data_IF_480030919345
#
_entry.id   IF_480030919345
#
_cell.length_a   1.000
_cell.length_b   1.000
_cell.length_c   1.000
_cell.angle_alpha   90.00
_cell.angle_beta   90.00
_cell.angle_gamma   90.00
#
_symmetry.space_group_name_H-M   'P 1'
#
loop_
_entity.id
_entity.type
_entity.pdbx_description
1 polymer ?
#
# COMPACT_ATOMS: atom_id res chain seq x y z
N UNK A 1 3.37 7.99 19.06
CA UNK A 1 4.17 6.49 18.53
C UNK A 1 5.50 7.50 17.85
N UNK A 2 6.73 7.30 18.54
CA UNK A 2 7.75 7.34 18.23
C UNK A 2 8.07 6.70 16.56
N UNK A 3 8.65 8.19 15.51
CA UNK A 3 8.71 7.44 14.13
C UNK A 3 10.20 6.48 14.57
N UNK A 4 10.00 5.26 14.33
CA UNK A 4 11.65 4.41 13.84
C UNK A 4 12.01 5.27 12.58
N UNK A 5 13.10 5.48 12.66
CA UNK A 5 13.97 5.19 10.89
C UNK A 5 14.54 4.43 10.54
N UNK A 6 13.97 3.18 9.36
CA UNK A 6 14.36 2.49 9.50
C UNK A 6 15.55 2.63 7.89
N UNK A 7 16.54 2.58 7.95
CA UNK A 7 17.43 2.33 6.46
C UNK A 7 17.80 1.00 6.04
N UNK A 8 17.63 0.88 4.65
CA UNK A 8 17.76 -0.19 3.71
C UNK A 8 18.80 0.45 2.74
N UNK A 9 19.69 -0.72 3.06
CA UNK A 9 21.40 -0.39 1.98
C UNK A 9 21.07 -1.78 1.24
N UNK A 10 21.36 -1.48 -0.25
CA UNK A 10 21.78 -2.66 -1.20
C UNK A 10 23.58 -2.21 -0.98
N UNK A 11 24.13 -3.47 -1.52
CA UNK A 11 25.38 -3.47 -1.89
C UNK A 11 25.39 -4.43 -3.35
N UNK A 12 26.13 -3.69 -4.40
CA UNK A 12 26.34 -4.20 -5.81
C UNK A 12 27.72 -3.65 -6.52
N UNK A 13 28.22 -4.80 -7.29
CA UNK A 13 29.01 -4.05 -7.77
C UNK A 13 28.68 -3.78 -8.78
N UNK A 14 28.39 -2.45 -10.03
CA UNK A 14 27.84 -2.07 -10.80
C UNK A 14 29.21 -0.95 -11.28
N UNK A 15 29.23 -1.30 -12.96
CA UNK A 15 29.59 0.15 -13.50
C UNK A 15 29.41 0.06 -14.77
N UNK A 16 29.43 1.55 -15.13
CA UNK A 16 28.87 1.98 -16.00
C UNK A 16 27.55 2.64 -16.14
N UNK A 17 27.08 2.81 -14.59
CA UNK A 17 25.41 3.15 -14.78
C UNK A 17 25.49 4.79 -14.80
N UNK A 18 24.70 5.34 -15.27
CA UNK A 18 24.20 6.23 -15.48
C UNK A 18 23.15 7.32 -14.18
N UNK A 19 23.45 8.48 -14.18
CA UNK A 19 23.31 9.13 -12.48
C UNK A 19 21.60 8.49 -12.53
N UNK A 20 20.98 8.86 -14.20
CA UNK A 20 19.59 8.71 -14.52
C UNK A 20 18.97 7.32 -14.21
N UNK A 21 19.69 6.12 -14.55
CA UNK A 21 19.90 4.66 -14.54
C UNK A 21 19.06 4.79 -12.92
N UNK A 22 20.60 5.20 -12.24
CA UNK A 22 20.58 4.57 -11.01
C UNK A 22 19.22 5.41 -9.94
N UNK A 23 19.21 6.72 -10.03
CA UNK A 23 17.48 7.03 -9.32
C UNK A 23 16.71 6.59 -10.02
N UNK A 24 16.17 5.95 -11.06
CA UNK A 24 15.00 5.09 -11.49
C UNK A 24 15.04 3.98 -10.74
N UNK A 25 16.12 3.30 -10.62
CA UNK A 25 16.09 2.12 -10.16
C UNK A 25 16.35 2.34 -8.59
N UNK A 26 16.48 2.98 -7.73
CA UNK A 26 16.47 3.46 -6.35
C UNK A 26 15.18 3.78 -6.31
N UNK A 27 14.46 4.72 -6.92
CA UNK A 27 12.87 5.24 -6.98
C UNK A 27 11.93 3.42 -7.00
N UNK A 28 12.37 2.96 -8.21
CA UNK A 28 11.51 1.21 -7.82
C UNK A 28 12.01 0.81 -6.95
N UNK A 29 13.15 0.72 -5.88
CA UNK A 29 13.69 -0.23 -5.19
C UNK A 29 12.72 0.26 -4.15
N UNK A 30 12.20 1.56 -3.58
CA UNK A 30 11.72 2.07 -2.52
C UNK A 30 10.20 1.80 -2.82
N UNK A 31 9.83 1.76 -4.07
CA UNK A 31 8.42 1.37 -4.66
C UNK A 31 7.72 0.59 -4.06
N UNK A 32 8.81 -0.58 -4.74
CA UNK A 32 8.15 -2.61 -4.37
C UNK A 32 8.99 -2.71 -2.81
N UNK A 33 9.72 -1.89 -2.01
CA UNK A 33 9.74 -2.40 -0.88
C UNK A 33 8.09 -2.02 0.04
N UNK A 34 7.79 -0.66 -0.24
CA UNK A 34 6.84 -0.44 0.30
C UNK A 34 5.57 -0.51 -0.07
N UNK A 35 5.72 -1.29 -1.14
CA UNK A 35 4.19 -1.88 -1.50
C UNK A 35 3.68 -3.26 -1.00
N UNK A 36 5.28 -3.89 -1.30
CA UNK A 36 5.33 -5.00 -0.15
C UNK A 36 4.72 -5.01 1.52
N UNK A 37 5.06 -4.08 2.01
CA UNK A 37 4.54 -3.85 3.15
C UNK A 37 3.20 -3.72 3.34
N UNK A 38 2.59 -2.60 2.28
CA UNK A 38 1.44 -2.58 2.02
C UNK A 38 0.64 -3.55 1.75
N UNK A 39 0.97 -4.46 0.96
CA UNK A 39 0.13 -5.89 0.47
C UNK A 39 0.33 -7.10 1.88
N UNK A 40 1.52 -7.00 2.62
CA UNK A 40 1.40 -7.76 4.19
C UNK A 40 0.48 -7.32 5.25
N UNK A 41 -0.65 -5.96 4.79
CA UNK A 41 -0.79 -4.90 5.74
C UNK A 41 -0.37 -4.64 7.38
N UNK A 42 1.62 -4.65 7.34
CA UNK A 42 2.58 -3.93 7.72
C UNK A 42 2.03 -2.59 7.68
N UNK A 43 1.85 -2.12 6.87
CA UNK A 43 1.50 -0.51 6.46
C UNK A 43 0.35 -0.27 5.86
N UNK A 44 -0.50 0.94 6.65
CA UNK A 44 -1.51 1.25 5.90
C UNK A 44 -1.25 2.17 4.71
N UNK A 45 -2.72 2.10 3.62
CA UNK A 45 -2.66 2.84 2.55
C UNK A 45 -2.33 4.32 2.76
N UNK A 46 -2.98 5.30 3.30
CA UNK A 46 -1.87 6.12 4.05
C UNK A 46 -0.36 6.54 4.47
N UNK A 47 0.32 5.28 5.12
CA UNK A 47 1.51 5.85 5.41
C UNK A 47 2.25 5.19 3.93
N UNK A 48 1.55 5.07 3.21
CA UNK A 48 2.47 4.19 2.05
C UNK A 48 2.30 5.27 0.94
N UNK A 49 1.31 6.07 0.93
CA UNK A 49 1.32 7.29 0.52
C UNK A 49 2.22 8.32 0.18
N UNK A 50 2.72 8.40 1.93
CA UNK A 50 3.52 9.28 2.87
C UNK A 50 4.93 9.19 2.05
N UNK A 51 5.17 7.64 2.68
CA UNK A 51 6.40 7.00 2.31
C UNK A 51 6.61 7.45 1.27
N UNK A 52 6.08 7.30 0.07
CA UNK A 52 6.24 7.18 -1.69
C UNK A 52 6.19 8.71 -1.95
N UNK A 53 5.67 9.77 -1.12
CA UNK A 53 5.62 11.36 -1.90
C UNK A 53 4.58 11.62 -2.42
N UNK A 54 3.40 10.52 -3.11
CA UNK A 54 2.56 10.14 -4.16
C UNK A 54 0.85 10.65 -3.78
N UNK A 55 0.17 11.18 -4.35
CA UNK A 55 -1.45 11.37 -3.91
C UNK A 55 -1.45 9.80 -3.96
N UNK A 56 -3.30 9.64 -3.02
CA UNK A 56 -4.09 8.78 -2.47
C UNK A 56 -3.82 8.19 -4.25
N UNK A 57 -4.76 9.16 -5.59
CA UNK A 57 -5.05 8.29 -6.19
C UNK A 57 -4.31 7.56 -7.53
N UNK A 58 -3.17 8.07 -7.21
CA UNK A 58 -1.32 7.42 -7.71
C UNK A 58 -0.96 5.87 -6.59
N UNK A 59 -1.75 6.28 -5.42
CA UNK A 59 -1.32 5.16 -4.83
C UNK A 59 -2.65 3.75 -5.52
N UNK A 60 -4.04 4.31 -5.58
CA UNK A 60 -4.80 3.21 -6.29
C UNK A 60 -4.05 2.61 -7.20
N UNK A 61 -4.19 3.60 -8.40
CA UNK A 61 -3.08 3.00 -9.45
C UNK A 61 -1.97 1.98 -9.23
N UNK A 62 -1.34 2.42 -8.29
CA UNK A 62 -0.01 1.51 -8.00
C UNK A 62 -0.85 0.22 -7.44
N UNK A 63 -1.50 0.10 -6.64
CA UNK A 63 -1.70 -0.95 -5.39
C UNK A 63 -2.72 -2.02 -6.80
N UNK A 64 -3.18 -1.23 -7.97
CA UNK A 64 -3.39 -2.22 -9.30
C UNK A 64 -2.33 -2.97 -9.70
N UNK A 65 -1.13 -2.10 -9.91
CA UNK A 65 -0.25 -3.24 -10.40
C UNK A 65 0.63 -3.82 -9.67
N UNK A 66 0.63 -4.07 -8.20
CA UNK A 66 0.66 -4.69 -7.65
C UNK A 66 -0.12 -6.22 -6.97
N UNK A 67 -1.11 -6.13 -7.61
CA UNK A 67 -2.39 -7.33 -7.39
C UNK A 67 -2.78 -6.79 -5.54
N UNK A 68 -2.90 -5.37 -5.17
CA UNK A 68 -3.10 -5.25 -3.89
C UNK A 68 -4.58 -4.85 -3.82
N UNK A 69 -5.11 -5.75 -3.27
CA UNK A 69 -6.89 -5.37 -2.76
C UNK A 69 -7.16 -3.98 -2.70
N UNK A 70 -7.40 -2.99 -2.99
CA UNK A 70 -8.18 -1.80 -2.23
C UNK A 70 -9.48 -2.17 -1.39
N UNK A 71 -10.36 -3.53 -1.45
CA UNK A 71 -10.96 -3.49 -0.39
C UNK A 71 -10.25 -5.15 0.86
N UNK A 72 -10.78 -4.80 1.77
CA UNK A 72 -10.25 -5.62 2.98
C UNK A 72 -10.63 -7.41 2.52
N UNK A 73 -9.81 -7.89 2.32
CA UNK A 73 -9.83 -9.18 2.73
C UNK A 73 -11.56 -9.78 3.56
N UNK A 74 -12.54 -9.61 3.03
CA UNK A 74 -13.44 -10.10 3.95
C UNK A 74 -13.98 -11.53 3.33
N UNK A 75 -14.53 -12.65 4.76
CA UNK A 75 -14.86 -13.74 4.04
C UNK A 75 -16.51 -13.42 3.75
N UNK A 76 -17.15 -13.99 3.08
CA UNK A 76 -18.34 -13.46 2.32
C UNK A 76 -19.34 -13.89 3.93
N UNK A 77 -19.14 -14.55 5.11
CA UNK A 77 -20.01 -14.61 6.09
C UNK A 77 -19.89 -12.75 6.68
N UNK A 78 -18.56 -12.39 6.73
CA UNK A 78 -18.31 -11.15 7.16
C UNK A 78 -19.35 -10.31 6.32
N UNK A 79 -19.28 -10.32 5.07
CA UNK A 79 -19.82 -9.34 4.49
C UNK A 79 -21.50 -10.04 4.53
N UNK A 80 -21.89 -10.51 4.75
CA UNK A 80 -23.64 -11.20 4.86
C UNK A 80 -24.20 -10.79 6.42
N UNK A 81 -23.02 -10.73 7.37
CA UNK A 81 -23.36 -9.47 8.34
C UNK A 81 -23.45 -8.25 8.47
N UNK A 82 -22.51 -8.00 8.04
CA UNK A 82 -22.20 -6.06 7.21
C UNK A 82 -23.53 -5.97 6.65
N UNK A 83 -24.24 -6.42 5.42
CA UNK A 83 -25.58 -6.46 5.10
C UNK A 83 -26.36 -6.31 6.05
N UNK A 84 -26.37 -7.60 6.85
CA UNK A 84 -27.53 -7.65 7.67
C UNK A 84 -27.81 -6.25 8.91
N UNK A 85 -26.92 -5.89 9.45
CA UNK A 85 -26.52 -5.42 10.51
C UNK A 85 -27.26 -4.17 9.49
N UNK A 86 -26.61 -3.33 8.40
CA UNK A 86 -27.13 -2.28 7.66
C UNK A 86 -28.59 -2.11 7.08
N UNK A 87 -29.32 -3.34 6.79
CA UNK A 87 -30.62 -3.67 6.78
C UNK A 87 -31.61 -3.12 8.04
N UNK A 88 -30.98 -3.56 9.28
CA UNK A 88 -31.70 -3.58 10.60
C UNK A 88 -31.71 -2.01 10.71
N UNK A 89 -30.49 -1.21 10.89
CA UNK A 89 -30.37 -0.10 10.85
C UNK A 89 -31.74 0.53 9.86
N UNK A 90 -31.23 0.52 8.69
CA UNK A 90 -32.45 1.41 7.77
C UNK A 90 -33.92 1.11 8.18
N UNK A 91 -34.13 -0.33 8.76
CA UNK A 91 -35.76 -0.73 9.08
C UNK A 91 -35.84 0.11 10.70
N UNK A 92 -34.37 0.12 11.59
CA UNK A 92 -34.86 1.29 12.36
C UNK A 92 -35.13 2.90 12.54
N UNK A 93 -35.49 3.06 11.52
CA UNK A 93 -35.36 4.58 10.50
C UNK A 93 -36.83 4.83 10.57
N UNK A 94 -38.09 3.83 10.33
CA UNK A 94 -39.20 3.90 9.92
C UNK A 94 -39.73 3.41 11.08
#
# INVERSE_FOLDING_TARGET
MQLEQVEIKFTLALAGISQEQKMEAEFKAKQAYVMTLLKQGAITKHRAATLLGITRLDLIELMGKYEISTFSEQTRSEIEQEIAHAREMLNQQE
#
